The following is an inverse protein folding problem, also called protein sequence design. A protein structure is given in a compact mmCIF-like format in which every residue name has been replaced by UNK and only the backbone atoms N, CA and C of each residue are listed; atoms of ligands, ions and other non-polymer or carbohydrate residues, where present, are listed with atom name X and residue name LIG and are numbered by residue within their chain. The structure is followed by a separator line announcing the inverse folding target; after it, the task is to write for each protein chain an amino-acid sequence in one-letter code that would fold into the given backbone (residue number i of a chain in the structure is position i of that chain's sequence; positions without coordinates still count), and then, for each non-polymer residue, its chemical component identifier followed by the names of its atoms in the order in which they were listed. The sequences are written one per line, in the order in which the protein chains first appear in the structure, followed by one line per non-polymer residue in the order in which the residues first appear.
data_IF_341136638449
#
_entry.id   IF_341136638449
#
_cell.length_a   1.000
_cell.length_b   1.000
_cell.length_c   1.000
_cell.angle_alpha   90.00
_cell.angle_beta   90.00
_cell.angle_gamma   90.00
#
_symmetry.space_group_name_H-M   'P 1'
#
loop_
_entity.id
_entity.type
_entity.pdbx_description
1 polymer ?
#
# COMPACT_ATOMS: atom_id res chain seq x y z
N UNK A 1 24.21 22.76 -28.46
CA UNK A 1 25.36 21.94 -29.02
C UNK A 1 26.30 21.86 -27.29
N UNK A 2 26.38 21.50 -26.48
CA UNK A 2 27.24 21.36 -25.03
C UNK A 2 26.58 20.58 -24.16
N UNK A 3 26.88 19.13 -24.48
CA UNK A 3 26.92 17.96 -23.81
C UNK A 3 27.97 16.67 -23.36
N UNK A 4 29.51 17.48 -23.85
CA UNK A 4 30.60 16.57 -24.03
C UNK A 4 31.38 17.55 -22.94
N UNK A 5 31.56 18.12 -21.92
CA UNK A 5 32.68 18.31 -21.07
C UNK A 5 32.84 17.66 -19.95
N UNK A 6 32.22 16.79 -19.57
CA UNK A 6 32.34 16.36 -17.92
C UNK A 6 32.57 14.74 -18.68
N UNK A 7 32.10 13.94 -19.62
CA UNK A 7 32.78 12.64 -19.75
C UNK A 7 33.85 13.12 -20.38
N UNK A 8 34.72 14.05 -20.80
CA UNK A 8 35.67 14.33 -21.50
C UNK A 8 36.71 14.76 -20.25
N UNK A 9 36.64 15.49 -19.64
CA UNK A 9 36.87 16.16 -18.17
C UNK A 9 37.76 14.34 -17.50
N UNK A 10 36.35 13.54 -17.01
CA UNK A 10 36.97 12.23 -16.64
C UNK A 10 37.69 11.55 -17.60
N UNK A 11 37.78 11.36 -18.81
CA UNK A 11 38.49 10.72 -19.61
C UNK A 11 40.02 11.02 -19.49
N UNK A 12 39.91 12.75 -19.82
CA UNK A 12 41.11 13.41 -19.88
C UNK A 12 42.15 13.08 -18.30
N UNK A 13 41.23 13.52 -17.24
CA UNK A 13 41.65 13.05 -15.78
C UNK A 13 42.27 11.45 -15.82
N UNK A 14 41.64 10.31 -15.72
CA UNK A 14 41.84 9.16 -16.48
C UNK A 14 42.75 8.71 -16.83
N UNK A 15 43.23 9.47 -17.95
CA UNK A 15 44.38 9.31 -18.94
C UNK A 15 45.59 9.79 -18.82
N UNK A 16 45.63 10.94 -17.82
CA UNK A 16 46.41 11.90 -17.23
C UNK A 16 47.03 10.83 -15.78
N UNK A 17 46.21 9.88 -15.22
CA UNK A 17 47.11 9.02 -14.17
C UNK A 17 47.43 8.03 -14.15
N UNK A 18 46.40 7.49 -16.02
CA UNK A 18 47.48 6.35 -16.61
C UNK A 18 48.71 6.77 -16.69
N UNK A 19 49.26 7.99 -17.61
CA UNK A 19 50.46 8.68 -18.33
C UNK A 19 51.53 8.43 -16.93
N UNK A 20 51.07 9.11 -15.94
CA UNK A 20 51.48 9.75 -14.52
C UNK A 20 52.55 8.06 -13.79
N UNK A 21 51.38 7.04 -14.11
CA UNK A 21 51.40 5.76 -13.78
C UNK A 21 52.84 5.27 -14.59
N UNK A 22 52.81 5.53 -15.56
CA UNK A 22 53.80 5.26 -16.89
C UNK A 22 55.31 5.57 -16.24
N UNK A 23 55.07 6.48 -16.44
CA UNK A 23 56.17 7.66 -15.79
C UNK A 23 56.87 6.98 -14.67
N UNK A 24 56.13 6.80 -13.64
CA UNK A 24 56.56 6.46 -12.36
C UNK A 24 56.93 4.93 -12.28
N UNK A 25 56.54 4.12 -13.25
CA UNK A 25 56.79 2.80 -12.90
C UNK A 25 58.20 2.29 -14.05
N UNK A 26 58.44 3.76 -15.11
CA UNK A 26 59.62 3.25 -16.01
C UNK A 26 60.63 4.11 -15.49
N UNK A 27 60.83 4.78 -14.17
CA UNK A 27 62.03 5.53 -13.62
C UNK A 27 62.15 5.18 -11.77
N UNK A 28 63.39 5.72 -11.31
CA UNK A 28 63.61 5.59 -10.25
C UNK A 28 62.86 7.40 -9.49
N UNK A 29 61.91 7.02 -8.97
CA UNK A 29 60.72 8.20 -8.92
C UNK A 29 60.28 8.22 -7.09
N UNK A 30 60.48 9.65 -6.57
CA UNK A 30 60.40 9.06 -5.08
C UNK A 30 58.87 8.47 -4.94
N UNK A 31 58.96 8.23 -3.84
CA UNK A 31 58.01 7.07 -2.89
C UNK A 31 56.87 8.23 -2.74
N UNK A 32 57.10 9.72 -2.49
CA UNK A 32 55.72 10.74 -2.56
C UNK A 32 55.10 11.05 -3.72
N UNK A 33 55.56 10.66 -4.97
CA UNK A 33 54.79 10.61 -6.14
C UNK A 33 54.06 9.24 -6.86
N UNK A 34 54.60 7.95 -6.35
CA UNK A 34 53.69 6.96 -5.98
C UNK A 34 52.73 7.29 -5.00
N UNK A 35 52.61 7.89 -4.15
CA UNK A 35 51.43 8.14 -3.23
C UNK A 35 50.53 8.93 -3.64
N UNK A 36 51.22 10.15 -4.28
CA UNK A 36 50.02 10.72 -4.60
C UNK A 36 48.83 10.52 -5.63
N UNK A 37 49.55 9.41 -6.75
CA UNK A 37 49.18 8.81 -7.82
C UNK A 37 47.89 8.03 -7.26
N UNK A 38 48.49 7.17 -5.62
CA UNK A 38 47.47 5.95 -5.30
C UNK A 38 46.20 7.03 -5.06
N UNK A 39 46.59 8.18 -3.97
CA UNK A 39 45.61 9.01 -3.42
C UNK A 39 44.66 9.91 -4.72
N UNK A 40 45.20 9.87 -5.62
CA UNK A 40 44.37 10.60 -6.55
C UNK A 40 43.22 9.59 -7.61
N UNK A 41 44.17 8.44 -7.73
CA UNK A 41 42.82 6.85 -8.10
C UNK A 41 42.60 6.73 -7.30
N UNK A 42 42.15 6.45 -5.45
CA UNK A 42 41.06 6.14 -4.84
C UNK A 42 40.49 7.61 -4.62
N UNK A 43 40.74 8.92 -5.58
CA UNK A 43 39.57 9.66 -5.58
C UNK A 43 38.90 9.51 -6.64
N UNK A 44 39.44 8.79 -8.00
CA UNK A 44 38.64 8.90 -9.12
C UNK A 44 37.62 7.61 -8.81
N UNK A 45 38.00 6.38 -8.05
CA UNK A 45 37.02 5.22 -7.76
C UNK A 45 35.91 5.26 -7.04
N UNK A 46 36.62 6.34 -5.90
CA UNK A 46 35.40 6.77 -5.11
C UNK A 46 34.11 7.95 -5.98
N UNK A 47 34.67 8.42 -6.87
CA UNK A 47 33.82 8.97 -7.87
C UNK A 47 32.81 8.53 -8.28
N UNK A 48 33.61 7.22 -8.69
CA UNK A 48 33.23 6.36 -9.64
C UNK A 48 31.75 5.81 -8.84
N UNK A 49 31.77 5.23 -7.73
CA UNK A 49 30.70 4.42 -6.78
C UNK A 49 29.68 4.99 -6.56
N UNK A 50 30.10 6.85 -6.17
CA UNK A 50 28.78 7.93 -5.55
C UNK A 50 28.25 7.92 -7.37
N UNK A 51 28.74 8.09 -8.03
CA UNK A 51 27.88 8.03 -9.61
C UNK A 51 27.16 6.91 -9.88
N UNK A 52 27.54 5.87 -9.46
CA UNK A 52 26.90 4.73 -9.42
C UNK A 52 25.65 4.48 -8.81
N UNK A 53 25.94 4.96 -7.67
CA UNK A 53 24.88 4.75 -5.94
C UNK A 53 23.82 6.25 -6.72
N UNK A 54 24.39 7.58 -6.88
CA UNK A 54 23.02 8.01 -7.52
C UNK A 54 22.94 7.83 -8.44
N UNK A 55 22.98 6.97 -9.74
CA UNK A 55 21.89 6.65 -10.86
C UNK A 55 21.24 5.57 -10.01
N UNK A 56 21.48 4.83 -9.36
CA UNK A 56 20.52 3.63 -8.66
C UNK A 56 19.69 4.55 -7.47
N UNK A 57 19.94 5.68 -7.30
CA UNK A 57 19.40 6.23 -6.43
C UNK A 57 17.59 7.09 -6.84
N UNK A 58 18.31 7.51 -8.36
CA UNK A 58 17.41 8.42 -8.92
C UNK A 58 15.95 8.38 -9.23
N UNK A 59 15.56 6.73 -9.08
CA UNK A 59 14.28 6.47 -9.19
C UNK A 59 12.96 7.27 -7.62
N UNK A 60 14.07 7.19 -6.69
CA UNK A 60 13.36 7.07 -5.17
C UNK A 60 13.50 8.58 -5.26
N UNK A 61 14.38 9.31 -6.08
CA UNK A 61 14.59 10.62 -5.08
C UNK A 61 13.95 11.91 -6.43
N UNK A 62 13.42 11.41 -7.39
CA UNK A 62 12.95 12.12 -8.27
C UNK A 62 11.26 11.85 -8.23
N UNK A 63 10.53 12.35 -8.14
CA UNK A 63 8.58 12.74 -8.45
C UNK A 63 8.80 13.10 -9.61
N UNK A 64 9.33 12.96 -10.18
CA UNK A 64 8.70 13.59 -12.30
C UNK A 64 7.50 12.93 -12.32
N UNK A 65 6.38 13.29 -11.95
CA UNK A 65 5.10 13.21 -12.96
C UNK A 65 5.60 13.78 -14.07
N UNK A 66 6.33 14.26 -14.68
CA UNK A 66 6.84 14.71 -16.04
C UNK A 66 7.50 14.68 -16.55
N UNK A 67 7.83 12.87 -17.13
CA UNK A 67 8.35 12.73 -18.91
C UNK A 67 7.85 11.66 -18.80
N UNK A 68 6.81 11.20 -20.21
CA UNK A 68 6.80 10.39 -21.08
C UNK A 68 7.91 9.37 -20.68
N UNK A 69 8.22 8.16 -20.62
CA UNK A 69 8.98 7.26 -20.49
C UNK A 69 7.98 5.66 -20.35
N UNK A 70 7.97 4.74 -21.16
CA UNK A 70 7.47 3.93 -21.14
C UNK A 70 7.90 2.98 -19.86
N UNK A 71 6.96 2.13 -19.41
CA UNK A 71 7.38 1.53 -18.07
C UNK A 71 7.82 1.93 -16.86
N UNK A 72 6.60 2.66 -16.02
CA UNK A 72 6.71 2.44 -14.66
C UNK A 72 6.94 1.32 -13.65
N UNK A 73 7.81 0.63 -14.06
CA UNK A 73 7.99 -0.64 -13.15
C UNK A 73 7.85 0.11 -11.72
N UNK A 74 7.11 -0.65 -10.91
CA UNK A 74 6.98 -0.31 -9.14
C UNK A 74 8.42 -0.56 -8.72
N UNK A 75 8.44 0.60 -7.65
CA UNK A 75 10.01 1.03 -6.90
C UNK A 75 9.89 -0.53 -5.72
N UNK A 76 10.82 -1.33 -5.30
CA UNK A 76 11.35 -2.28 -4.98
C UNK A 76 11.89 -1.84 -3.38
N UNK A 77 11.16 -1.84 -2.29
CA UNK A 77 11.44 -1.19 -0.99
C UNK A 77 12.60 -2.19 -0.32
N UNK A 78 13.02 -3.35 -0.63
CA UNK A 78 14.40 -3.37 -0.53
C UNK A 78 15.81 -3.68 -1.29
N UNK A 79 15.44 -2.53 -2.68
CA UNK A 79 16.68 -1.85 -3.70
C UNK A 79 16.66 -0.84 -2.70
N UNK A 80 15.20 0.28 -2.22
CA UNK A 80 15.81 0.93 -0.81
C UNK A 80 16.76 0.89 -0.26
N UNK A 81 16.49 -0.16 1.13
CA UNK A 81 16.84 -0.56 1.58
C UNK A 81 18.15 -0.51 1.84
N UNK A 82 18.68 -1.55 0.79
CA UNK A 82 19.85 -1.89 0.18
C UNK A 82 20.75 -0.13 -0.50
N UNK A 83 19.92 0.81 -0.98
CA UNK A 83 20.60 2.06 -1.39
C UNK A 83 21.28 2.46 0.02
N UNK A 84 19.94 2.45 0.77
CA UNK A 84 20.48 3.55 1.78
C UNK A 84 21.83 2.83 2.99
N UNK A 85 21.88 1.57 3.07
CA UNK A 85 22.68 0.76 3.22
C UNK A 85 23.94 1.22 2.79
N UNK A 86 24.39 1.01 1.40
CA UNK A 86 25.36 1.48 0.32
C UNK A 86 25.64 2.83 0.39
N UNK A 87 24.87 3.85 1.15
CA UNK A 87 25.23 4.77 1.54
C UNK A 87 25.98 5.01 1.96
N UNK A 88 26.08 4.33 3.46
CA UNK A 88 27.09 4.17 4.69
C UNK A 88 28.48 4.21 4.02
N UNK A 89 28.58 3.46 2.88
CA UNK A 89 29.83 2.83 2.39
C UNK A 89 30.96 4.02 1.67
N UNK A 90 29.74 5.29 1.19
CA UNK A 90 30.27 5.89 0.22
C UNK A 90 31.63 6.90 1.06
N UNK A 91 32.73 6.93 0.83
CA UNK A 91 33.80 8.27 1.16
C UNK A 91 33.33 9.44 1.03
N UNK A 92 32.12 9.74 0.00
CA UNK A 92 31.80 11.24 -0.12
C UNK A 92 30.51 11.82 0.63
N UNK A 93 30.15 12.85 1.19
CA UNK A 93 29.02 13.31 1.55
C UNK A 93 28.34 13.97 0.48
N UNK A 94 26.74 12.98 0.26
CA UNK A 94 25.52 13.30 -0.72
C UNK A 94 24.71 13.69 0.12
N UNK A 95 24.08 14.81 -0.36
CA UNK A 95 22.65 15.36 0.53
C UNK A 95 21.58 14.56 0.34
N UNK A 96 21.64 13.39 -1.20
CA UNK A 96 20.76 12.75 -1.87
C UNK A 96 20.70 11.37 0.01
N UNK A 97 21.36 11.04 0.09
CA UNK A 97 21.96 10.22 1.07
C UNK A 97 20.20 10.50 2.04
N UNK A 98 20.42 11.78 2.73
CA UNK A 98 19.59 12.23 3.79
C UNK A 98 17.82 12.00 3.03
N UNK A 99 17.72 12.15 1.96
CA UNK A 99 16.32 12.26 1.41
C UNK A 99 16.02 10.40 0.92
N UNK A 100 17.35 9.84 0.76
CA UNK A 100 16.56 7.91 0.78
C UNK A 100 16.29 7.86 1.92
N UNK A 101 17.31 8.16 3.31
CA UNK A 101 17.01 7.98 4.44
C UNK A 101 15.13 8.39 4.57
N UNK A 102 14.94 9.70 4.62
CA UNK A 102 13.40 9.93 4.78
C UNK A 102 12.80 9.42 3.74
N UNK A 103 12.92 9.12 2.77
CA UNK A 103 11.85 8.21 1.77
C UNK A 103 11.58 7.06 2.28
N UNK A 104 12.94 6.34 2.82
CA UNK A 104 12.66 4.86 3.83
C UNK A 104 11.92 5.01 4.72
N UNK A 105 12.18 6.36 5.52
CA UNK A 105 11.56 6.38 6.33
C UNK A 105 9.83 6.04 6.60
N UNK A 106 9.41 7.43 5.89
CA UNK A 106 8.45 7.35 5.63
C UNK A 106 7.45 6.52 4.98
N UNK A 107 8.02 5.54 4.00
CA UNK A 107 7.42 4.37 3.91
C UNK A 107 7.34 3.18 4.78
N UNK A 108 8.37 2.83 5.96
CA UNK A 108 8.10 2.26 7.23
C UNK A 108 7.25 2.83 8.22
N UNK A 109 7.19 3.83 8.16
CA UNK A 109 5.90 4.61 8.89
C UNK A 109 4.59 4.26 8.69
N UNK A 110 4.49 4.59 7.32
CA UNK A 110 3.44 3.97 6.11
C UNK A 110 2.79 3.09 6.38
N UNK A 111 3.85 1.91 5.90
CA UNK A 111 3.55 0.56 6.03
C UNK A 111 3.30 -0.06 7.66
N UNK A 112 4.14 0.28 8.61
CA UNK A 112 3.90 -0.28 10.09
C UNK A 112 2.06 0.69 10.14
N UNK A 113 1.65 1.82 9.87
CA UNK A 113 0.24 2.39 10.25
C UNK A 113 -0.82 0.97 9.56
N UNK A 114 -0.89 0.96 8.49
CA UNK A 114 -1.26 0.34 7.40
C UNK A 114 -1.38 -1.32 8.24
N UNK A 115 -0.27 -1.81 8.32
CA UNK A 115 -0.44 -3.49 8.99
C UNK A 115 -1.12 -2.82 10.61
N UNK A 116 -0.58 -2.16 11.51
CA UNK A 116 -1.88 -2.36 12.41
C UNK A 116 -3.20 -1.99 11.90
N UNK A 117 -3.78 -1.07 11.16
CA UNK A 117 -4.89 -0.76 10.61
C UNK A 117 -5.63 -2.14 10.38
N UNK A 118 -5.01 -3.01 9.69
CA UNK A 118 -5.28 -4.50 9.62
C UNK A 118 -5.58 -5.64 10.11
N UNK A 119 -4.47 -4.88 11.06
CA UNK A 119 -4.73 -6.25 11.98
C UNK A 119 -5.80 -5.74 13.39
N UNK A 120 -5.86 -4.62 13.17
CA UNK A 120 -7.23 -3.82 14.15
C UNK A 120 -8.33 -4.63 13.23
N UNK A 121 -8.73 -4.43 12.37
CA UNK A 121 -9.78 -4.98 11.21
C UNK A 121 -10.21 -6.70 11.70
N UNK A 122 -8.86 -7.44 11.42
CA UNK A 122 -8.90 -8.79 11.87
C UNK A 122 -9.45 -8.98 13.37
N UNK A 123 -8.31 -8.30 14.32
CA UNK A 123 -8.92 -8.62 15.60
C UNK A 123 -10.74 -8.55 15.92
N UNK A 124 -11.03 -7.43 14.89
CA UNK A 124 -12.87 -6.97 15.18
C UNK A 124 -13.20 -8.07 14.46
N UNK A 125 -13.18 -8.30 13.61
CA UNK A 125 -14.11 -10.06 12.54
C UNK A 125 -13.68 -10.99 13.72
N UNK A 126 -12.65 -11.00 14.32
CA UNK A 126 -12.58 -12.22 15.33
C UNK A 126 -13.37 -12.05 16.50
N UNK A 127 -13.57 -10.97 17.29
CA UNK A 127 -14.81 -10.82 18.33
C UNK A 127 -15.61 -11.23 17.76
N UNK A 128 -16.16 -10.47 16.29
CA UNK A 128 -17.59 -10.65 15.99
C UNK A 128 -17.76 -11.87 15.62
N UNK A 129 -17.26 -12.89 15.47
CA UNK A 129 -17.41 -14.42 14.84
C UNK A 129 -17.47 -15.38 16.18
N UNK A 130 -17.32 -14.85 17.19
CA UNK A 130 -17.53 -15.11 18.89
C UNK A 130 -19.00 -14.93 19.50
N UNK A 131 -19.33 -13.68 18.83
CA UNK A 131 -20.73 -14.11 19.10
C UNK A 131 -21.60 -12.63 20.03
N UNK A 132 -20.37 -12.59 21.10
CA UNK A 132 -20.93 -12.33 22.52
C UNK A 132 -21.16 -10.50 23.02
N UNK A 133 -20.70 -10.06 22.02
CA UNK A 133 -20.98 -8.05 22.13
C UNK A 133 -21.28 -7.14 21.58
N UNK A 134 -22.13 -6.20 22.43
CA UNK A 134 -23.43 -5.44 21.81
C UNK A 134 -23.39 -4.65 20.85
N UNK A 135 -23.89 -4.83 20.21
CA UNK A 135 -24.46 -3.89 18.48
C UNK A 135 -23.69 -3.04 18.24
N UNK A 136 -24.04 -2.21 19.49
CA UNK A 136 -24.08 -0.69 18.81
C UNK A 136 -22.90 0.23 18.77
N UNK A 137 -21.82 -0.07 19.24
CA UNK A 137 -20.45 0.27 19.32
C UNK A 137 -19.44 -0.27 17.96
N UNK A 138 -20.41 -1.10 17.51
CA UNK A 138 -19.56 -1.60 16.59
C UNK A 138 -19.91 -1.26 14.99
N UNK A 139 -20.62 -0.29 15.15
CA UNK A 139 -21.25 0.76 14.19
C UNK A 139 -19.92 1.82 13.83
N UNK A 140 -19.90 2.44 14.83
CA UNK A 140 -18.97 3.39 15.32
C UNK A 140 -17.33 3.02 14.76
N UNK A 141 -17.46 1.27 15.95
CA UNK A 141 -16.04 1.25 15.49
C UNK A 141 -15.71 0.69 13.94
N UNK A 142 -16.79 0.22 13.39
CA UNK A 142 -16.64 0.13 11.70
C UNK A 142 -16.48 1.22 10.58
N UNK A 143 -16.75 2.37 11.70
CA UNK A 143 -16.89 3.91 10.55
C UNK A 143 -14.80 4.08 11.02
N UNK A 144 -14.61 4.13 12.60
CA UNK A 144 -13.70 4.74 12.60
C UNK A 144 -12.37 4.12 11.70
N UNK A 145 -12.45 2.69 11.61
CA UNK A 145 -11.66 1.89 11.20
C UNK A 145 -11.86 2.37 9.67
N UNK A 146 -12.85 2.57 8.63
CA UNK A 146 -12.74 3.33 8.20
C UNK A 146 -11.95 4.14 7.62
N UNK A 147 -12.25 5.19 8.54
CA UNK A 147 -11.76 6.28 8.16
C UNK A 147 -9.92 6.48 8.51
N UNK A 148 -9.64 5.62 9.46
CA UNK A 148 -8.55 5.40 9.81
C UNK A 148 -8.02 4.94 8.58
N UNK A 149 -8.27 3.74 7.69
CA UNK A 149 -7.63 3.34 6.82
C UNK A 149 -7.77 4.44 5.50
N UNK A 150 -8.93 5.19 5.33
CA UNK A 150 -8.99 6.32 4.42
C UNK A 150 -7.62 6.83 4.52
N UNK A 151 -7.38 7.49 5.83
CA UNK A 151 -6.39 8.30 6.31
C UNK A 151 -5.16 8.09 5.70
N UNK A 152 -4.90 6.55 5.68
CA UNK A 152 -3.43 5.82 5.07
C UNK A 152 -3.28 5.72 3.96
N UNK A 153 -4.84 5.59 3.44
CA UNK A 153 -4.90 5.65 1.70
C UNK A 153 -4.73 6.55 1.10
N UNK A 154 -5.35 8.33 1.66
CA UNK A 154 -4.85 9.50 1.38
C UNK A 154 -3.64 10.07 1.80
N UNK A 155 -2.65 9.77 2.38
CA UNK A 155 -1.48 9.74 2.71
C UNK A 155 -0.85 9.07 1.70
N UNK A 156 -0.73 8.74 0.34
CA UNK A 156 -0.60 7.92 -0.20
C UNK A 156 0.79 8.09 -0.50
N UNK A 157 1.64 7.26 -0.79
CA UNK A 157 3.02 7.17 -1.22
C UNK A 157 3.22 8.10 -2.04
N UNK A 158 3.87 9.12 -2.09
CA UNK A 158 4.16 9.79 -3.63
C UNK A 158 5.13 9.00 -4.66
N UNK A 159 5.55 7.96 -4.31
CA UNK A 159 6.04 6.90 -4.99
C UNK A 159 5.96 5.55 -5.20
N UNK A 160 5.58 4.69 -6.45
CA UNK A 160 4.77 3.91 -6.78
C UNK A 160 5.59 2.64 -5.79
N UNK A 161 5.54 2.07 -4.94
CA UNK A 161 6.03 1.64 -4.57
C UNK A 161 5.31 -0.43 -4.85
N UNK A 162 6.25 -1.47 -5.19
CA UNK A 162 5.35 -2.69 -5.08
C UNK A 162 5.73 -3.59 -3.74
N UNK A 163 4.35 -2.84 -2.96
CA UNK A 163 3.86 -2.84 -1.87
C UNK A 163 2.70 -4.29 -1.87
N UNK A 164 3.26 -4.94 -1.47
CA UNK A 164 1.75 -6.57 -1.32
C UNK A 164 0.53 -5.95 -0.06
N UNK A 165 1.20 -4.24 0.68
CA UNK A 165 0.33 -4.13 1.80
C UNK A 165 -0.87 -3.50 1.20
N UNK A 166 -0.48 -2.45 0.03
CA UNK A 166 -1.20 -1.56 -0.09
C UNK A 166 -2.60 -2.34 -1.01
N UNK A 167 -2.84 -3.30 -2.20
CA UNK A 167 -3.52 -4.18 -2.34
C UNK A 167 -4.68 -4.50 -1.45
N UNK A 168 -4.43 -5.42 0.18
CA UNK A 168 -4.80 -6.24 0.85
C UNK A 168 -5.42 -5.04 1.62
N UNK A 169 -4.95 -3.38 2.00
CA UNK A 169 -5.58 -1.94 3.11
C UNK A 169 -6.72 -1.80 1.95
N UNK A 170 -6.33 -1.58 0.80
CA UNK A 170 -7.53 -1.56 -0.41
C UNK A 170 -9.11 -2.32 -0.48
N UNK A 171 -8.48 -3.70 -0.28
CA UNK A 171 -9.60 -5.02 -0.32
C UNK A 171 -10.52 -4.85 0.85
N UNK A 172 -9.58 -4.84 1.70
CA UNK A 172 -10.06 -4.47 3.97
C UNK A 172 -10.67 -3.74 4.02
N UNK A 173 -10.18 -2.00 3.25
CA UNK A 173 -10.62 -0.80 3.72
C UNK A 173 -12.41 -0.75 2.54
N UNK A 174 -12.58 -1.60 1.62
CA UNK A 174 -13.64 -1.61 0.79
C UNK A 174 -14.90 -2.72 0.91
N UNK A 175 -14.43 -4.01 1.78
CA UNK A 175 -14.90 -4.61 2.64
C UNK A 175 -15.94 -3.46 4.11
N UNK A 176 -14.47 -3.01 4.76
CA UNK A 176 -15.01 -2.80 5.85
C UNK A 176 -16.22 -1.42 5.46
N UNK A 177 -16.18 -0.73 4.50
CA UNK A 177 -16.58 0.78 4.01
C UNK A 177 -17.95 -0.36 3.39
N UNK A 178 -18.45 -1.38 3.09
CA UNK A 178 -19.73 -1.96 2.66
C UNK A 178 -20.48 -2.23 3.89
N UNK A 179 -19.98 -3.27 4.79
CA UNK A 179 -20.52 -3.32 6.28
C UNK A 179 -20.65 -2.58 7.00
N UNK A 180 -19.97 -1.11 6.87
CA UNK A 180 -20.06 -0.19 7.71
C UNK A 180 -21.76 1.02 6.96
N UNK A 181 -21.43 0.97 5.70
CA UNK A 181 -22.70 1.03 4.67
C UNK A 181 -24.17 0.38 4.57
N UNK A 182 -24.16 -1.10 4.74
CA UNK A 182 -24.76 -2.52 4.86
C UNK A 182 -25.53 -1.95 7.18
N UNK A 183 -24.72 -1.76 7.46
CA UNK A 183 -24.94 -1.85 8.96
C UNK A 183 -25.77 -0.38 9.32
N UNK A 184 -25.77 0.51 8.72
CA UNK A 184 -26.43 2.24 8.99
C UNK A 184 -27.23 2.14 7.96
N UNK A 185 -27.80 1.26 7.72
CA UNK A 185 -29.46 1.29 6.82
C UNK A 185 -30.52 1.23 7.65
N UNK A 186 -30.85 2.56 8.18
CA UNK A 186 -31.71 3.06 8.58
C UNK A 186 -32.80 4.19 8.16
N UNK A 187 -32.55 4.73 7.01
CA UNK A 187 -33.20 5.92 6.42
C UNK A 187 -33.40 6.21 4.84
N UNK A 188 -33.66 5.03 4.31
CA UNK A 188 -33.60 4.73 2.42
C UNK A 188 -34.77 3.85 2.36
N UNK A 189 -35.88 4.41 1.75
CA UNK A 189 -36.34 3.23 0.48
C UNK A 189 -35.77 2.15 0.05
N UNK A 190 -36.49 0.83 0.94
CA UNK A 190 -35.66 -0.30 0.80
C UNK A 190 -35.21 -0.99 -0.57
N UNK A 191 -36.19 -0.93 -1.64
CA UNK A 191 -35.84 -1.58 -2.74
C UNK A 191 -34.80 -1.36 -3.42
N UNK A 192 -34.04 -0.38 -3.70
CA UNK A 192 -33.09 -0.26 -4.61
C UNK A 192 -31.85 -0.67 -4.21
N UNK A 193 -31.97 -0.17 -3.21
CA UNK A 193 -30.42 -0.40 -2.43
C UNK A 193 -29.77 -1.39 -1.61
N UNK A 194 -30.81 -2.23 -0.89
CA UNK A 194 -30.61 -3.73 -0.95
C UNK A 194 -30.05 -4.67 -2.18
N UNK A 195 -30.94 -3.96 -3.09
CA UNK A 195 -30.36 -4.44 -4.64
C UNK A 195 -28.76 -4.41 -4.72
N UNK A 196 -28.46 -3.32 -4.80
CA UNK A 196 -27.27 -2.66 -5.23
C UNK A 196 -26.34 -3.26 -3.95
N UNK A 197 -26.15 -2.86 -3.06
CA UNK A 197 -25.32 -3.60 -1.62
C UNK A 197 -25.62 -5.24 -1.80
N UNK A 198 -26.27 -6.39 -1.91
CA UNK A 198 -26.33 -7.30 -2.27
C UNK A 198 -25.23 -7.61 -4.16
N UNK A 199 -24.93 -7.18 -4.45
CA UNK A 199 -24.62 -7.24 -5.68
C UNK A 199 -23.44 -6.99 -5.54
N UNK A 200 -22.90 -5.34 -4.90
CA UNK A 200 -21.51 -5.19 -4.64
C UNK A 200 -21.10 -6.07 -3.63
N UNK A 201 -21.67 -6.78 -2.62
CA UNK A 201 -21.64 -8.12 -1.81
C UNK A 201 -20.54 -9.25 -2.20
N UNK A 202 -20.84 -9.19 -3.83
CA UNK A 202 -20.39 -10.51 -4.27
C UNK A 202 -18.95 -10.28 -4.39
N UNK A 203 -17.87 -8.82 -4.55
CA UNK A 203 -16.96 -8.81 -4.13
C UNK A 203 -16.07 -9.52 -3.23
N UNK A 204 -16.76 -9.38 -2.67
CA UNK A 204 -15.89 -9.82 -1.19
C UNK A 204 -16.69 -11.41 -0.76
N UNK A 205 -17.49 -11.74 -0.93
CA UNK A 205 -17.68 -13.47 -0.90
C UNK A 205 -16.75 -14.48 -1.15
N UNK A 206 -15.75 -14.30 -2.16
CA UNK A 206 -14.33 -14.64 -2.33
C UNK A 206 -13.67 -15.06 -0.69
N UNK A 207 -13.47 -13.61 -0.39
CA UNK A 207 -12.36 -13.63 0.69
C UNK A 207 -12.69 -13.95 1.81
N UNK A 208 -14.27 -13.70 2.22
CA UNK A 208 -14.78 -13.37 3.52
C UNK A 208 -15.89 -14.79 3.59
N UNK A 209 -16.50 -15.23 2.96
CA UNK A 209 -17.32 -16.13 3.49
C UNK A 209 -16.87 -17.11 4.21
N UNK A 210 -15.91 -17.82 4.84
CA UNK A 210 -15.24 -18.01 5.85
C UNK A 210 -15.75 -17.39 7.50
N UNK A 211 -16.27 -16.47 7.14
CA UNK A 211 -16.70 -16.02 8.67
C UNK A 211 -17.82 -15.57 8.84
N UNK A 212 -18.29 -15.89 9.92
CA UNK A 212 -19.60 -16.25 10.21
C UNK A 212 -20.67 -14.76 10.50
N UNK A 213 -19.87 -14.02 11.08
CA UNK A 213 -20.13 -12.35 10.94
C UNK A 213 -20.61 -12.09 9.50
N UNK A 214 -19.58 -12.18 8.60
CA UNK A 214 -20.15 -12.04 6.73
C UNK A 214 -21.53 -13.02 6.66
N UNK A 215 -21.67 -14.59 6.80
CA UNK A 215 -22.51 -14.73 6.57
C UNK A 215 -23.59 -14.51 7.06
N UNK A 216 -23.80 -14.28 8.95
CA UNK A 216 -25.16 -13.32 9.34
C UNK A 216 -25.56 -12.36 8.77
N UNK A 217 -24.67 -11.65 8.36
CA UNK A 217 -24.98 -9.91 7.80
C UNK A 217 -25.40 -9.91 6.11
N UNK A 218 -25.29 -11.47 5.22
CA UNK A 218 -25.46 -11.43 4.46
C UNK A 218 -27.14 -12.55 4.40
N UNK A 219 -26.88 -13.36 5.24
CA UNK A 219 -28.57 -13.61 4.90
C UNK A 219 -29.57 -12.88 5.69
N UNK A 220 -29.51 -11.71 6.57
CA UNK A 220 -29.83 -10.96 6.84
C UNK A 220 -29.94 -9.55 6.16
N UNK A 221 -29.27 -9.74 5.00
CA UNK A 221 -29.81 -8.55 3.46
C UNK A 221 -30.82 -9.52 2.73
N UNK A 222 -30.35 -10.52 2.75
CA UNK A 222 -31.20 -11.16 1.90
C UNK A 222 -32.77 -11.69 2.33
N UNK A 223 -32.66 -11.81 3.97
CA UNK A 223 -34.09 -11.54 4.36
C UNK A 223 -34.68 -10.23 3.78
N UNK A 224 -33.81 -9.14 4.52
CA UNK A 224 -34.54 -7.80 3.75
C UNK A 224 -34.93 -7.82 2.44
N UNK A 225 -34.34 -8.29 1.63
CA UNK A 225 -34.86 -8.27 0.11
C UNK A 225 -35.99 -9.17 0.02
N UNK A 226 -36.17 -10.40 0.50
CA UNK A 226 -37.56 -11.23 0.41
C UNK A 226 -38.81 -10.32 1.41
N UNK A 227 -38.01 -9.54 2.55
CA UNK A 227 -39.04 -8.47 3.28
C UNK A 227 -39.62 -7.14 2.13
N UNK A 228 -38.59 -6.66 1.64
CA UNK A 228 -39.30 -5.67 0.43
C UNK A 228 -40.25 -5.72 -1.12
N UNK A 229 -39.44 -7.19 -0.78
CA UNK A 229 -40.46 -7.69 -2.46
C UNK A 229 -41.88 -8.19 -2.14
N UNK A 230 -42.11 -8.64 -0.56
CA UNK A 230 -43.53 -8.87 -0.17
C UNK A 230 -44.03 -7.79 -0.12
N UNK A 231 -43.50 -6.44 0.83
CA UNK A 231 -43.92 -5.46 1.15
C UNK A 231 -44.35 -4.92 -0.46
N UNK A 232 -43.92 -4.72 -1.38
CA UNK A 232 -43.69 -3.86 -2.54
C UNK A 232 -44.48 -4.40 -3.28
N UNK A 233 -45.61 -5.51 -3.16
CA UNK A 233 -46.22 -6.73 -4.00
C UNK A 233 -47.34 -6.44 -3.36
N UNK A 234 -47.52 -5.84 -2.20
CA UNK A 234 -48.97 -5.93 -1.15
C UNK A 234 -49.87 -4.53 -1.61
N UNK A 235 -48.64 -3.72 -2.58
CA UNK A 235 -49.75 -2.23 -3.06
C UNK A 235 -50.37 -3.27 -4.46
N UNK A 236 -50.12 -4.43 -5.16
CA UNK A 236 -50.68 -4.73 -6.27
C UNK A 236 -51.11 -6.08 -6.57
N UNK A 237 -50.92 -6.91 -5.19
CA UNK A 237 -51.93 -8.37 -5.59
C UNK A 237 -52.33 -8.68 -3.83
N UNK A 238 -53.07 -9.91 -3.87
CA UNK A 238 -53.17 -10.45 -2.45
C UNK A 238 -52.23 -11.52 -1.84
N UNK A 239 -52.35 -11.60 -0.83
CA UNK A 239 -50.54 -12.45 -0.56
C UNK A 239 -51.44 -13.77 -0.04
N UNK A 240 -50.31 -14.62 0.08
CA UNK A 240 -50.55 -15.87 0.68
C UNK A 240 -50.10 -15.58 1.94
N UNK A 241 -50.85 -15.93 2.95
CA UNK A 241 -50.33 -15.73 4.77
C UNK A 241 -48.85 -16.62 5.04
N UNK A 242 -48.69 -17.87 4.11
CA UNK A 242 -47.69 -19.11 4.16
C UNK A 242 -46.63 -18.10 3.47
N UNK A 243 -46.21 -17.25 3.26
CA UNK A 243 -45.10 -16.33 2.81
C UNK A 243 -44.71 -15.53 3.66
N UNK A 244 -45.88 -14.73 4.70
CA UNK A 244 -45.61 -13.83 5.58
C UNK A 244 -45.02 -14.72 6.28
N UNK A 245 -45.54 -16.08 7.34
CA UNK A 245 -44.75 -16.74 7.81
C UNK A 245 -43.51 -17.39 8.02
N UNK A 246 -43.46 -17.79 6.50
CA UNK A 246 -42.23 -18.28 6.21
C UNK A 246 -40.78 -17.15 6.74
N UNK A 247 -41.26 -15.86 5.95
CA UNK A 247 -40.63 -14.69 5.98
C UNK A 247 -40.34 -14.53 8.00
N UNK A 248 -41.45 -14.38 8.35
CA UNK A 248 -41.36 -14.46 9.72
C UNK A 248 -40.60 -15.63 10.59
N UNK A 249 -40.37 -17.25 10.13
CA UNK A 249 -39.63 -18.02 10.77
C UNK A 249 -38.25 -17.75 9.87
N UNK A 250 -37.55 -17.28 9.07
CA UNK A 250 -36.67 -16.92 9.05
C UNK A 250 -35.55 -15.80 9.54
N UNK A 251 -36.67 -14.60 9.85
CA UNK A 251 -36.55 -13.65 11.30
C UNK A 251 -35.69 -14.20 12.19
N UNK A 252 -36.82 -15.26 12.93
CA UNK A 252 -36.43 -16.01 13.95
C UNK A 252 -35.19 -16.97 14.12
N UNK A 253 -34.90 -17.54 12.83
CA UNK A 253 -33.56 -18.16 12.67
C UNK A 253 -32.24 -17.51 12.67
N UNK A 254 -32.24 -16.60 12.34
CA UNK A 254 -31.46 -15.38 12.25
C UNK A 254 -30.97 -14.94 14.14
N UNK A 255 -31.85 -14.70 14.62
CA UNK A 255 -31.58 -14.39 16.38
C UNK A 255 -31.05 -16.02 17.12
N UNK A 256 -31.37 -16.94 16.55
CA UNK A 256 -31.36 -18.19 16.95
C UNK A 256 -29.79 -19.07 16.89
N UNK A 257 -29.20 -18.58 15.77
CA UNK A 257 -27.85 -18.44 15.22
C UNK A 257 -27.02 -17.80 15.74
N UNK A 258 -27.48 -16.94 16.33
CA UNK A 258 -26.25 -15.61 17.13
C UNK A 258 -26.37 -15.87 18.84
N UNK A 259 -26.53 -17.29 18.82
CA UNK A 259 -26.36 -17.35 20.03
C UNK A 259 -25.25 -18.83 20.38
#
# INVERSE_FOLDING_TARGET
MRRCSRKFLMFLHKLCLEEKAKHILAGEVQMSDFEDVVRTSEDVYALSIAKSWLTKSKPYLVSDLSLTSVASSLLKVDDLKELVSESNLLKMYLEERVLLEDVLQTYTQWERDAFSALNDVEFLLNILDVGDKILFDVISTFKDHVTKMESIMENELSLPFDSIVIPKLRETYAFFNWCSKALIFHDSVPTLKVQLLLVDAKCYHVTYAYRSFWKSLIDGFNWLKQAVEIIGSCNVKRFNLSDVEEAWRQSKMLFYYGR
#
